data_IF_223557760071
#
_entry.id   IF_223557760071
#
_cell.length_a   1.000
_cell.length_b   1.000
_cell.length_c   1.000
_cell.angle_alpha   90.00
_cell.angle_beta   90.00
_cell.angle_gamma   90.00
#
_symmetry.space_group_name_H-M   'P 1'
#
loop_
_entity.id
_entity.type
_entity.pdbx_description
1 polymer ?
#
# COMPACT_ATOMS: atom_id res chain seq x y z
N UNK A 1 4.08 -20.17 1.65
CA UNK A 1 3.11 -18.80 1.24
C UNK A 1 3.57 -18.23 3.37
N UNK A 2 3.54 -16.85 2.52
CA UNK A 2 4.16 -15.74 3.67
C UNK A 2 2.55 -14.67 3.99
N UNK A 3 2.00 -14.81 4.91
CA UNK A 3 1.17 -14.14 5.31
C UNK A 3 0.84 -13.21 6.48
N UNK A 4 0.96 -11.65 6.64
CA UNK A 4 0.84 -11.07 7.17
C UNK A 4 -0.21 -9.59 7.09
N UNK A 5 -0.59 -9.70 8.55
CA UNK A 5 -1.39 -7.76 8.48
C UNK A 5 -1.07 -7.51 9.63
N UNK A 6 -1.42 -6.24 9.27
CA UNK A 6 -0.90 -5.18 10.65
C UNK A 6 -1.61 -4.31 10.17
N UNK A 7 -2.43 -3.30 11.17
CA UNK A 7 -3.22 -2.22 11.57
C UNK A 7 -2.70 -1.50 12.31
N UNK A 8 -2.95 0.03 11.27
CA UNK A 8 -2.68 1.33 12.34
C UNK A 8 -3.66 2.07 12.60
N UNK A 9 -3.27 2.74 13.26
CA UNK A 9 -4.17 3.67 13.69
C UNK A 9 -4.39 5.36 12.64
N UNK A 10 -5.34 5.44 12.00
CA UNK A 10 -4.98 6.49 11.16
C UNK A 10 -4.43 7.34 11.72
N UNK A 11 -5.27 8.10 12.82
CA UNK A 11 -5.48 9.81 13.49
C UNK A 11 -4.95 9.46 14.88
N UNK A 12 -3.70 9.90 15.09
CA UNK A 12 -2.80 9.69 16.15
C UNK A 12 -2.80 11.38 16.73
N UNK A 13 -2.82 12.08 18.10
CA UNK A 13 -2.52 13.27 18.57
C UNK A 13 -1.25 13.53 17.92
N UNK A 14 -1.37 14.99 17.80
CA UNK A 14 -0.49 15.89 17.52
C UNK A 14 -0.16 15.65 15.73
N UNK A 15 -0.78 15.12 15.51
CA UNK A 15 -0.80 14.67 13.99
C UNK A 15 -2.27 15.40 13.31
N UNK A 16 -2.27 15.84 11.98
CA UNK A 16 -3.25 16.33 11.14
C UNK A 16 -4.12 15.08 11.16
N UNK A 17 -5.52 15.61 11.38
CA UNK A 17 -6.43 14.75 11.49
C UNK A 17 -6.93 14.23 10.19
N UNK A 18 -7.01 12.67 9.22
CA UNK A 18 -7.39 12.62 7.90
C UNK A 18 -9.06 11.95 8.43
N UNK A 19 -10.41 12.63 7.56
CA UNK A 19 -11.81 11.51 6.85
C UNK A 19 -11.22 10.24 6.09
N UNK A 20 -12.17 9.30 6.44
CA UNK A 20 -12.16 8.85 5.56
C UNK A 20 -11.98 8.37 4.09
N UNK A 21 -12.62 9.43 3.60
CA UNK A 21 -12.34 9.64 2.43
C UNK A 21 -11.31 10.62 2.21
N UNK A 22 -10.49 11.45 2.83
CA UNK A 22 -9.43 11.51 2.63
C UNK A 22 -8.36 10.37 2.65
N UNK A 23 -8.30 9.32 3.32
CA UNK A 23 -7.96 8.28 3.28
C UNK A 23 -7.92 7.57 1.94
N UNK A 24 -9.17 7.26 1.93
CA UNK A 24 -9.48 6.82 0.93
C UNK A 24 -8.84 7.26 -0.74
N UNK A 25 -8.77 8.36 -0.93
CA UNK A 25 -8.05 9.65 -2.27
C UNK A 25 -6.73 9.68 -1.78
N UNK A 26 -6.26 9.24 -0.86
CA UNK A 26 -4.48 9.12 -0.92
C UNK A 26 -4.08 7.80 -1.62
N UNK A 27 -5.10 6.78 -0.99
CA UNK A 27 -4.99 5.24 -1.27
C UNK A 27 -4.97 5.36 -3.29
N UNK A 28 -6.13 5.68 -3.80
CA UNK A 28 -6.31 5.86 -5.00
C UNK A 28 -4.98 6.74 -5.30
N UNK A 29 -4.37 8.06 -5.16
CA UNK A 29 -3.40 8.73 -5.55
C UNK A 29 -2.05 7.55 -5.71
N UNK A 30 -1.82 7.11 -4.41
CA UNK A 30 -0.83 5.89 -4.09
C UNK A 30 -0.94 4.75 -5.35
N UNK A 31 -2.40 4.02 -5.90
CA UNK A 31 -2.53 3.51 -6.58
C UNK A 31 -2.09 3.63 -7.89
N UNK A 32 -2.43 5.10 -8.14
CA UNK A 32 -1.67 5.25 -9.88
C UNK A 32 -0.19 5.71 -9.51
N UNK A 33 0.13 6.14 -8.77
CA UNK A 33 1.55 7.08 -8.34
C UNK A 33 1.89 6.62 -6.89
N UNK A 34 3.01 5.34 -7.40
CA UNK A 34 3.20 5.19 -5.58
C UNK A 34 4.39 5.98 -4.92
N UNK A 35 5.48 6.96 -5.78
CA UNK A 35 6.54 7.30 -5.56
C UNK A 35 6.53 8.45 -4.45
N UNK A 36 5.36 9.31 -4.18
CA UNK A 36 5.72 9.85 -3.22
C UNK A 36 4.86 9.29 -1.90
N UNK A 37 4.68 8.08 -2.01
CA UNK A 37 3.99 7.55 -0.52
C UNK A 37 5.41 6.27 -0.06
N UNK A 38 6.25 5.23 -0.70
CA UNK A 38 6.82 4.62 -1.02
C UNK A 38 8.30 4.87 -1.30
N UNK A 39 9.15 5.18 0.17
CA UNK A 39 10.34 5.61 -0.38
C UNK A 39 11.53 4.70 -1.04
N UNK A 40 11.08 3.39 -0.74
CA UNK A 40 11.63 2.67 -1.59
C UNK A 40 11.47 2.09 -2.77
N UNK A 41 10.53 2.28 -3.23
CA UNK A 41 10.34 2.92 -5.04
C UNK A 41 10.94 3.47 -5.88
N UNK A 42 11.38 2.82 -6.34
CA UNK A 42 12.29 4.27 -7.88
C UNK A 42 11.41 4.43 -9.27
N UNK A 43 10.67 3.69 -8.96
CA UNK A 43 10.01 3.54 -10.40
C UNK A 43 8.63 3.03 -10.33
N UNK A 44 7.15 3.90 -10.85
CA UNK A 44 6.23 3.49 -10.74
C UNK A 44 5.45 3.79 -12.18
N UNK A 45 4.77 3.09 -13.07
CA UNK A 45 3.74 3.70 -14.03
C UNK A 45 2.59 2.46 -14.26
N UNK A 46 1.54 3.50 -14.81
CA UNK A 46 0.20 2.41 -15.20
C UNK A 46 1.05 2.30 -16.66
N UNK A 47 0.38 1.19 -16.99
CA UNK A 47 0.35 0.42 -18.26
C UNK A 47 -0.85 0.25 -19.01
N UNK A 48 -1.92 0.08 -18.20
CA UNK A 48 -2.74 -0.42 -18.99
C UNK A 48 -3.44 0.08 -18.02
N UNK A 49 -5.09 0.76 -18.28
CA UNK A 49 -6.79 0.54 -17.83
C UNK A 49 -7.31 -0.14 -18.19
N UNK A 50 -7.93 -1.33 -17.79
CA UNK A 50 -8.96 -2.20 -18.37
C UNK A 50 -10.33 -1.65 -17.37
N UNK A 51 -10.64 -0.71 -16.57
CA UNK A 51 -11.91 -0.92 -16.54
C UNK A 51 -11.69 1.30 -15.32
N UNK A 52 -12.60 1.54 -14.58
CA UNK A 52 -12.38 2.33 -14.05
C UNK A 52 -11.89 2.08 -12.42
N UNK A 53 -11.79 0.98 -12.03
CA UNK A 53 -11.62 0.59 -10.85
C UNK A 53 -10.23 -0.71 -11.08
N UNK A 54 -9.85 -1.15 -12.29
CA UNK A 54 -8.84 -2.43 -12.60
C UNK A 54 -7.70 -1.74 -13.63
N UNK A 55 -6.82 -1.80 -13.14
CA UNK A 55 -5.62 -1.19 -13.98
C UNK A 55 -3.97 -1.60 -13.92
N UNK A 56 -3.20 -1.76 -14.71
CA UNK A 56 -2.05 -2.65 -14.38
C UNK A 56 -0.98 -1.63 -14.37
N UNK A 57 0.14 -2.04 -13.14
CA UNK A 57 1.09 -0.98 -13.43
C UNK A 57 2.50 -1.21 -13.14
N UNK A 58 3.70 -1.36 -13.53
CA UNK A 58 5.04 -1.44 -13.58
C UNK A 58 5.52 -0.91 -12.40
N UNK A 59 6.29 -1.44 -11.53
CA UNK A 59 7.36 -0.71 -10.28
C UNK A 59 8.53 -1.40 -10.28
N UNK A 60 9.50 -0.20 -9.97
CA UNK A 60 11.19 -0.80 -9.14
C UNK A 60 10.82 -0.71 -7.66
N UNK A 61 10.87 -1.99 -6.91
CA UNK A 61 10.88 -2.01 -5.32
C UNK A 61 11.89 -2.45 -5.10
N UNK A 62 12.97 -1.97 -4.50
CA UNK A 62 14.22 -1.91 -3.95
C UNK A 62 15.10 -2.95 -4.91
N UNK A 63 15.05 -2.30 -5.93
CA UNK A 63 16.09 -2.88 -7.48
C UNK A 63 15.04 -4.22 -7.80
N UNK A 64 14.09 -4.49 -7.77
CA UNK A 64 13.35 -5.74 -8.47
C UNK A 64 11.91 -4.94 -8.97
N UNK A 65 12.04 -5.73 -10.19
CA UNK A 65 10.81 -5.22 -10.67
C UNK A 65 9.59 -6.22 -10.85
N UNK A 66 8.84 -5.50 -10.85
CA UNK A 66 7.22 -5.96 -10.81
C UNK A 66 5.85 -5.35 -11.56
N UNK A 67 5.04 -6.53 -11.45
CA UNK A 67 3.80 -6.09 -12.71
C UNK A 67 2.83 -6.20 -11.43
N UNK A 68 2.18 -5.22 -11.16
CA UNK A 68 0.89 -5.30 -10.48
C UNK A 68 -0.21 -4.90 -11.20
N UNK A 69 -1.47 -5.78 -10.50
CA UNK A 69 -2.74 -5.09 -11.27
C UNK A 69 -3.46 -4.50 -10.24
N UNK A 70 -4.17 -3.59 -10.19
CA UNK A 70 -4.80 -3.09 -9.08
C UNK A 70 -6.51 -2.62 -9.35
N UNK A 71 -6.95 -3.56 -7.86
CA UNK A 71 -8.84 -3.21 -7.98
C UNK A 71 -8.77 -2.42 -7.10
N UNK A 72 -9.83 -1.33 -7.12
CA UNK A 72 -10.32 -0.30 -6.20
C UNK A 72 -11.49 -0.68 -5.91
N UNK A 73 -11.98 -1.06 -4.82
CA UNK A 73 -13.45 -1.09 -3.81
C UNK A 73 -13.70 -0.06 -3.00
N UNK A 74 -13.94 1.18 -4.06
CA UNK A 74 -14.43 2.18 -3.14
C UNK A 74 -15.50 2.07 -2.00
N UNK A 75 -15.48 2.66 -0.62
CA UNK A 75 -14.07 2.97 -0.26
C UNK A 75 -13.72 2.65 0.68
N UNK A 76 -13.45 1.23 0.49
CA UNK A 76 -12.98 0.38 1.70
C UNK A 76 -10.97 -0.62 1.22
N UNK A 77 -11.35 -0.76 -0.21
CA UNK A 77 -9.81 -1.71 -0.22
C UNK A 77 -9.31 -1.21 -1.32
N UNK A 78 -7.99 -1.41 -1.89
CA UNK A 78 -7.09 -1.29 -2.65
C UNK A 78 -6.76 -2.46 -2.54
N UNK A 79 -6.85 -3.46 -3.61
CA UNK A 79 -5.89 -4.78 -3.65
C UNK A 79 -4.90 -4.46 -4.94
N UNK A 80 -3.95 -5.08 -4.86
CA UNK A 80 -2.59 -5.02 -5.58
C UNK A 80 -2.02 -6.63 -5.82
N UNK A 81 -2.38 -7.17 -6.87
CA UNK A 81 -1.44 -8.22 -7.28
C UNK A 81 -0.81 -8.12 -7.81
N UNK A 82 0.52 -8.73 -7.31
CA UNK A 82 1.72 -8.97 -8.04
C UNK A 82 1.49 -9.96 -9.12
N UNK A 83 1.57 -9.92 -10.22
CA UNK A 83 1.28 -10.79 -11.61
C UNK A 83 2.54 -11.17 -12.29
N UNK A 84 3.11 -10.34 -11.85
CA UNK A 84 4.94 -10.72 -12.90
C UNK A 84 5.91 -10.00 -11.62
N UNK A 85 7.08 -10.85 -11.41
CA UNK A 85 8.45 -10.64 -10.25
C UNK A 85 8.40 -11.93 -10.06
N UNK A 86 9.79 -11.27 -9.10
CA UNK A 86 10.42 -12.69 -8.30
C UNK A 86 9.40 -12.90 -6.74
N UNK A 87 8.44 -11.92 -6.37
CA UNK A 87 7.07 -12.38 -5.74
C UNK A 87 5.89 -12.34 -6.07
N UNK A 88 5.33 -12.88 -5.67
CA UNK A 88 3.78 -12.94 -6.30
C UNK A 88 2.73 -13.05 -5.46
N UNK A 89 1.72 -12.61 -5.75
CA UNK A 89 0.34 -12.53 -4.56
C UNK A 89 -0.15 -11.28 -4.58
N UNK A 90 -0.74 -11.49 -3.56
CA UNK A 90 -1.61 -10.43 -3.22
C UNK A 90 -0.97 -9.56 -1.89
N UNK A 91 -1.48 -8.15 -1.90
CA UNK A 91 -1.28 -6.74 -1.14
C UNK A 91 -2.28 -5.99 -1.06
N UNK A 92 -3.21 -6.12 0.55
CA UNK A 92 -4.55 -5.00 0.26
C UNK A 92 -4.07 -4.13 1.56
N UNK A 93 -5.25 -2.87 1.03
CA UNK A 93 -4.91 -1.84 1.93
C UNK A 93 -6.42 -1.34 2.08
N UNK A 94 -6.90 -1.90 3.31
CA UNK A 94 -8.07 -1.61 4.10
C UNK A 94 -8.13 -0.68 4.50
N UNK A 95 -9.19 0.53 4.80
CA UNK A 95 -9.91 1.14 5.67
C UNK A 95 -11.01 0.37 6.53
N UNK A 96 -10.42 0.77 8.06
CA UNK A 96 -11.27 0.45 9.01
C UNK A 96 -11.92 1.02 9.88
N UNK A 97 -12.87 0.88 10.43
CA UNK A 97 -13.14 1.42 12.14
C UNK A 97 -14.55 2.53 11.59
N UNK A 98 -14.94 2.93 12.54
CA UNK A 98 -15.39 4.31 12.54
C UNK A 98 -14.99 5.69 12.55
N UNK A 99 -15.93 6.66 12.01
CA UNK A 99 -15.31 7.87 11.91
C UNK A 99 -14.45 8.78 12.64
N UNK A 100 -14.62 8.02 13.91
CA UNK A 100 -13.58 8.24 15.54
C UNK A 100 -12.80 7.86 15.47
N UNK A 101 -12.41 6.86 14.85
CA UNK A 101 -11.70 5.36 15.27
C UNK A 101 -10.96 4.84 13.98
N UNK A 102 -10.76 5.37 13.15
CA UNK A 102 -10.60 4.94 11.65
C UNK A 102 -8.77 4.31 12.06
N UNK A 103 -8.67 3.24 11.14
CA UNK A 103 -7.31 2.53 10.92
C UNK A 103 -7.10 1.98 9.86
N UNK A 104 -6.09 1.85 9.21
CA UNK A 104 -5.52 1.33 7.85
C UNK A 104 -4.92 -0.08 8.60
N UNK A 105 -5.25 -0.81 7.90
CA UNK A 105 -4.85 -2.07 7.73
C UNK A 105 -4.21 -2.47 6.71
N UNK A 106 -2.95 -3.18 6.55
CA UNK A 106 -2.66 -3.72 5.35
C UNK A 106 -2.13 -5.43 5.54
N UNK A 107 -2.21 -6.01 4.58
CA UNK A 107 -2.17 -7.52 4.58
C UNK A 107 -1.55 -7.84 3.07
N UNK A 108 -0.54 -8.95 3.36
CA UNK A 108 -0.31 -9.88 2.21
C UNK A 108 -0.18 -10.77 2.40
N UNK A 109 -0.53 -11.50 1.19
CA UNK A 109 -0.18 -13.09 1.16
C UNK A 109 0.51 -13.46 0.21
N UNK A 110 1.95 -13.73 0.03
CA UNK A 110 2.88 -13.88 -0.93
C UNK A 110 3.48 -15.22 -0.55
N UNK A 111 3.79 -15.40 -1.75
CA UNK A 111 5.14 -16.74 -2.62
C UNK A 111 6.37 -15.84 -3.35
N UNK A 112 7.48 -16.45 -2.32
CA UNK A 112 8.63 -16.33 -3.03
C UNK A 112 9.56 -17.34 -4.20
N UNK A 113 9.82 -16.88 -5.18
CA UNK A 113 10.42 -17.25 -6.39
C UNK A 113 11.70 -18.68 -5.64
N UNK A 114 11.65 -19.72 -5.80
CA UNK A 114 12.53 -20.49 -5.47
C UNK A 114 12.99 -20.64 -4.04
N UNK A 115 11.92 -20.26 -3.20
CA UNK A 115 11.82 -20.36 -1.56
C UNK A 115 10.71 -21.20 -1.47
N UNK A 116 11.58 -22.63 -0.90
CA UNK A 116 10.65 -23.38 -0.25
C UNK A 116 9.61 -22.89 0.68
N UNK A 117 8.38 -23.14 0.51
CA UNK A 117 7.30 -22.84 1.72
C UNK A 117 7.41 -23.69 3.24
N UNK A 118 7.56 -23.09 4.35
CA UNK A 118 7.81 -23.55 5.82
C UNK A 118 9.60 -23.72 6.11
N UNK A 119 9.96 -22.88 5.16
CA UNK A 119 11.87 -22.92 5.40
C UNK A 119 11.96 -21.65 6.25
N UNK A 120 13.38 -21.87 6.44
CA UNK A 120 14.17 -20.95 7.30
C UNK A 120 14.27 -19.61 6.48
N UNK A 121 14.70 -19.78 5.09
CA UNK A 121 14.72 -18.78 4.61
C UNK A 121 13.31 -17.91 3.84
N UNK A 122 12.09 -18.45 3.87
CA UNK A 122 10.73 -18.39 3.34
C UNK A 122 10.70 -17.02 4.62
N UNK A 123 10.95 -17.60 6.09
CA UNK A 123 10.53 -16.50 7.48
C UNK A 123 11.43 -15.70 7.27
N UNK A 124 12.63 -15.52 7.65
CA UNK A 124 13.78 -14.66 6.96
C UNK A 124 13.12 -13.22 5.71
N UNK A 125 12.27 -13.65 4.64
CA UNK A 125 12.19 -13.19 3.62
C UNK A 125 11.09 -12.28 4.27
N UNK A 126 9.97 -13.25 5.43
CA UNK A 126 8.90 -12.49 5.83
C UNK A 126 9.20 -11.27 7.23
N UNK A 127 10.17 -11.47 7.72
CA UNK A 127 10.46 -10.52 8.68
C UNK A 127 11.05 -9.33 7.95
N UNK A 128 11.74 -9.85 7.42
CA UNK A 128 12.30 -8.29 6.13
C UNK A 128 11.55 -8.04 5.72
N UNK A 129 10.01 -8.45 5.25
CA UNK A 129 8.85 -7.85 4.37
C UNK A 129 8.27 -7.36 5.24
N UNK A 130 7.79 -7.98 6.53
CA UNK A 130 7.33 -7.17 7.28
C UNK A 130 7.52 -5.91 7.73
N UNK A 131 8.90 -5.57 7.84
CA UNK A 131 9.76 -4.07 8.46
C UNK A 131 9.30 -3.50 7.37
N UNK A 132 9.82 -3.74 6.02
CA UNK A 132 9.48 -2.71 4.84
C UNK A 132 8.40 -2.26 4.70
N UNK A 133 7.28 -3.32 4.86
CA UNK A 133 5.71 -2.33 4.75
C UNK A 133 4.90 -1.61 5.97
N UNK A 134 5.75 -1.73 6.93
CA UNK A 134 5.52 -1.15 8.26
C UNK A 134 5.58 -0.01 8.38
N UNK A 135 7.20 0.48 7.46
CA UNK A 135 7.63 1.66 7.18
C UNK A 135 6.69 2.56 6.05
N UNK A 136 6.46 1.37 5.08
CA UNK A 136 5.93 1.53 3.45
C UNK A 136 4.26 2.29 4.33
N UNK A 137 3.68 1.72 4.63
CA UNK A 137 2.24 2.59 5.60
C UNK A 137 2.80 3.65 6.35
N UNK A 138 3.48 3.53 7.35
CA UNK A 138 3.63 4.40 7.91
C UNK A 138 3.92 6.21 6.94
N UNK A 139 5.05 6.12 6.32
CA UNK A 139 5.28 6.97 4.72
C UNK A 139 3.90 7.39 4.73
N UNK A 140 3.10 6.36 3.71
CA UNK A 140 1.89 6.52 3.01
C UNK A 140 1.22 7.57 3.98
N UNK A 141 0.69 7.35 5.37
CA UNK A 141 -0.11 7.93 6.50
C UNK A 141 0.92 9.34 6.11
N UNK A 142 1.81 9.51 6.31
CA UNK A 142 2.59 10.57 6.43
C UNK A 142 2.04 11.76 5.38
N UNK A 143 2.50 10.75 4.32
CA UNK A 143 2.05 11.28 2.87
C UNK A 143 0.65 12.14 2.83
N UNK A 144 -0.29 10.99 2.91
CA UNK A 144 -1.61 11.69 2.73
C UNK A 144 -2.00 12.93 4.27
N UNK A 145 -1.27 13.33 5.15
CA UNK A 145 -1.33 14.15 5.98
C UNK A 145 -0.86 15.33 5.72
N UNK A 146 0.64 15.36 4.74
CA UNK A 146 0.63 16.43 4.31
C UNK A 146 -0.30 16.82 3.38
N UNK A 147 -0.62 15.94 2.27
CA UNK A 147 -1.59 16.58 1.41
C UNK A 147 -3.11 17.15 1.83
N UNK A 148 -3.35 16.74 2.96
CA UNK A 148 -4.25 17.40 3.68
C UNK A 148 -4.15 18.08 4.28
N UNK A 149 -2.96 18.53 4.49
CA UNK A 149 -2.56 20.17 4.76
C UNK A 149 -1.80 21.48 4.31
N UNK A 150 -1.53 20.72 2.70
CA UNK A 150 -2.00 21.55 1.76
C UNK A 150 -2.84 22.08 1.39
N UNK A 151 -3.99 21.30 1.54
CA UNK A 151 -5.29 21.61 0.35
C UNK A 151 -6.01 22.25 1.81
N UNK A 152 -6.01 22.25 3.00
CA UNK A 152 -6.52 22.80 4.09
C UNK A 152 -5.66 24.73 3.77
N UNK A 153 -4.39 24.55 3.87
CA UNK A 153 -3.63 25.78 3.67
C UNK A 153 -4.12 26.85 2.40
N UNK A 154 -4.58 25.79 1.46
CA UNK A 154 -4.90 26.38 0.10
C UNK A 154 -6.61 27.14 0.36
N UNK A 155 -6.82 26.55 1.08
CA UNK A 155 -8.43 26.63 1.21
C UNK A 155 -8.98 27.96 2.17
N UNK A 156 -7.67 28.05 3.30
CA UNK A 156 -7.66 29.30 4.13
C UNK A 156 -7.24 30.05 3.13
#
# INVERSE_FOLDING_TARGET
MIFVTHQLPVNVPGQPSLSRQQVWDGLVLKANNALPFVPSMSYCEVTQRHSDTIFDRDIDFRGERFTERITLEQPHRVTFTRIAGPVLGTIANEIEGAADDLRLRFSFALVVAGVEGGSAQEQEYADSMTGDYLKAVAATLNAMRRIAEQKNAVSA
#
